data_IF_072579981142
#
_entry.id   IF_072579981142
#
_cell.length_a   1.000
_cell.length_b   1.000
_cell.length_c   1.000
_cell.angle_alpha   90.00
_cell.angle_beta   90.00
_cell.angle_gamma   90.00
#
_symmetry.space_group_name_H-M   'P 1'
#
loop_
_entity.id
_entity.type
_entity.pdbx_description
1 polymer ?
#
# COMPACT_ATOMS: atom_id res chain seq x y z
N UNK A 1 9.38 25.05 21.95
CA UNK A 1 9.80 23.50 22.04
C UNK A 1 8.45 22.51 21.71
N UNK A 2 7.10 22.37 22.14
CA UNK A 2 6.38 22.11 22.26
C UNK A 2 5.66 21.36 20.67
N UNK A 3 5.02 22.81 20.33
CA UNK A 3 5.33 23.12 18.75
C UNK A 3 5.41 21.97 17.37
N UNK A 4 7.17 22.52 18.13
CA UNK A 4 8.16 22.15 17.18
C UNK A 4 8.02 20.38 17.18
N UNK A 5 7.81 19.44 18.26
CA UNK A 5 7.75 18.18 18.38
C UNK A 5 6.15 17.78 17.60
N UNK A 6 5.09 18.57 17.78
CA UNK A 6 3.89 18.13 17.40
C UNK A 6 4.00 18.15 15.51
N UNK A 7 4.71 18.92 15.39
CA UNK A 7 5.01 19.27 13.89
C UNK A 7 6.07 18.23 13.35
N UNK A 8 7.11 17.93 13.84
CA UNK A 8 7.84 16.73 13.45
C UNK A 8 6.93 15.35 13.48
N UNK A 9 5.90 15.18 14.79
CA UNK A 9 5.38 14.04 14.67
C UNK A 9 4.42 14.24 13.42
N UNK A 10 3.30 15.22 13.19
CA UNK A 10 2.32 15.21 12.09
C UNK A 10 3.24 15.36 10.50
N UNK A 11 4.30 15.41 10.41
CA UNK A 11 5.19 15.33 8.94
C UNK A 11 5.91 13.54 8.69
N UNK A 12 6.82 13.38 10.08
CA UNK A 12 7.35 12.43 9.72
C UNK A 12 6.39 10.74 10.13
N UNK A 13 5.32 10.67 10.92
CA UNK A 13 4.51 9.57 10.83
C UNK A 13 4.00 9.22 9.77
N UNK A 14 2.97 9.84 8.68
CA UNK A 14 2.71 10.05 7.55
C UNK A 14 4.18 9.41 6.65
N UNK A 15 4.85 10.47 6.75
CA UNK A 15 6.14 10.26 5.38
C UNK A 15 6.50 8.89 5.44
N UNK A 16 6.81 8.38 7.06
CA UNK A 16 7.18 6.93 6.91
C UNK A 16 6.34 5.95 6.90
N UNK A 17 5.18 6.09 7.01
CA UNK A 17 3.86 5.26 6.41
C UNK A 17 3.66 5.59 5.20
N UNK A 18 3.72 6.57 3.94
CA UNK A 18 4.21 6.49 3.00
C UNK A 18 4.76 5.89 2.15
N UNK A 19 6.36 5.93 2.93
CA UNK A 19 7.59 5.36 2.62
C UNK A 19 7.70 3.61 2.08
N UNK A 20 6.46 3.10 3.50
CA UNK A 20 6.87 1.60 3.70
C UNK A 20 5.41 1.09 3.10
N UNK A 21 4.57 1.71 2.24
CA UNK A 21 3.22 1.46 1.56
C UNK A 21 4.05 1.65 0.45
N UNK A 22 4.31 2.64 -0.14
CA UNK A 22 5.28 2.94 -1.51
C UNK A 22 6.24 1.40 -1.68
N UNK A 23 6.87 1.26 -1.10
CA UNK A 23 8.25 0.33 -0.69
C UNK A 23 7.36 -1.16 -0.61
N UNK A 24 5.91 -1.51 -0.17
CA UNK A 24 5.24 -2.30 -0.61
C UNK A 24 4.67 -2.70 -1.49
N UNK A 25 3.96 -1.87 -2.55
CA UNK A 25 3.84 -1.34 -3.89
C UNK A 25 4.52 -1.66 -4.84
N UNK A 26 5.94 -1.11 -4.55
CA UNK A 26 7.02 -1.10 -5.69
C UNK A 26 7.51 -3.06 -5.39
N UNK A 27 7.80 -3.50 -4.08
CA UNK A 27 8.23 -5.01 -4.43
C UNK A 27 7.42 -5.61 -3.86
N UNK A 28 5.79 -5.55 -4.08
CA UNK A 28 5.23 -6.78 -4.23
C UNK A 28 5.26 -7.88 -5.32
N UNK A 29 5.48 -8.82 -5.50
CA UNK A 29 5.44 -9.85 -6.14
C UNK A 29 3.97 -9.80 -7.06
N UNK A 30 4.69 -10.25 -8.52
CA UNK A 30 3.16 -10.30 -9.48
C UNK A 30 2.65 -11.44 -9.53
N UNK A 31 2.85 -12.26 -8.29
CA UNK A 31 1.92 -13.54 -8.14
C UNK A 31 0.54 -12.92 -7.74
N UNK A 32 -0.52 -13.88 -8.50
CA UNK A 32 -1.79 -13.24 -8.09
C UNK A 32 -2.25 -14.20 -6.70
N UNK A 33 -2.32 -13.92 -5.67
CA UNK A 33 -2.95 -14.53 -4.67
C UNK A 33 -4.04 -14.07 -4.61
N UNK A 34 -4.86 -15.54 -4.43
CA UNK A 34 -5.95 -15.45 -3.63
C UNK A 34 -6.27 -15.95 -2.47
N UNK A 35 -7.19 -14.19 -1.44
CA UNK A 35 -7.46 -14.04 -0.42
C UNK A 35 -7.73 -15.19 0.68
N UNK A 36 -8.52 -16.29 -0.06
CA UNK A 36 -9.64 -17.32 0.42
C UNK A 36 -8.96 -18.60 -0.55
N UNK A 37 -9.84 -19.48 -0.28
CA UNK A 37 -10.04 -21.25 -1.21
C UNK A 37 -9.60 -21.10 -2.55
N UNK A 38 -8.33 -21.17 -3.19
CA UNK A 38 -7.92 -21.32 -4.71
C UNK A 38 -8.76 -22.54 -5.60
N UNK A 39 -9.80 -22.48 -6.16
CA UNK A 39 -10.08 -23.87 -6.50
C UNK A 39 -10.13 -24.30 -8.44
N UNK A 40 -9.84 -24.85 -8.92
CA UNK A 40 -9.20 -25.03 -9.98
C UNK A 40 -10.52 -25.47 -10.81
N UNK A 41 -10.54 -25.89 -12.59
CA UNK A 41 -11.60 -26.52 -12.86
C UNK A 41 -11.63 -27.98 -12.26
N UNK A 42 -10.48 -28.48 -12.07
CA UNK A 42 -11.37 -29.92 -11.55
C UNK A 42 -11.43 -30.01 -10.18
N UNK A 43 -12.13 -29.13 -9.64
CA UNK A 43 -12.76 -28.77 -8.35
C UNK A 43 -11.56 -29.38 -7.24
N UNK A 44 -10.72 -29.52 -6.87
CA UNK A 44 -9.60 -29.46 -6.31
C UNK A 44 -8.79 -28.10 -5.32
N UNK A 45 -8.66 -28.15 -4.25
CA UNK A 45 -7.95 -27.02 -3.55
C UNK A 45 -6.71 -26.96 -3.86
N UNK A 46 -5.74 -25.58 -4.68
CA UNK A 46 -4.36 -26.02 -4.54
C UNK A 46 -3.75 -24.61 -3.99
N UNK A 47 -3.52 -25.48 -3.06
CA UNK A 47 -2.47 -23.78 -1.84
C UNK A 47 -1.21 -23.72 -3.17
N UNK A 48 -1.25 -21.90 -2.77
CA UNK A 48 -0.13 -21.58 -3.99
C UNK A 48 -1.17 -20.20 -4.52
N UNK A 49 -0.20 -19.73 -5.28
CA UNK A 49 -0.20 -18.29 -6.03
C UNK A 49 -1.38 -19.16 -7.37
N UNK A 50 -2.30 -17.93 -7.61
CA UNK A 50 -3.21 -18.43 -9.29
C UNK A 50 -2.73 -18.41 -10.46
N UNK A 51 -2.89 -19.48 -11.15
CA UNK A 51 -2.21 -20.01 -12.47
C UNK A 51 -3.41 -19.35 -13.14
N UNK A 52 -3.19 -18.82 -14.20
CA UNK A 52 -3.71 -18.64 -15.59
C UNK A 52 -4.56 -20.35 -15.69
N UNK A 53 -5.90 -19.97 -16.29
CA UNK A 53 -6.86 -21.00 -16.00
C UNK A 53 -7.23 -21.18 -14.64
N UNK A 54 -6.95 -20.79 -13.35
CA UNK A 54 -7.80 -21.07 -12.50
C UNK A 54 -9.41 -20.40 -12.24
N UNK A 55 -10.36 -21.30 -12.11
CA UNK A 55 -11.66 -20.61 -12.26
C UNK A 55 -12.36 -19.97 -10.66
N UNK A 56 -12.03 -20.24 -10.15
CA UNK A 56 -12.60 -19.81 -8.65
C UNK A 56 -11.39 -19.63 -7.68
N UNK A 57 -11.56 -18.36 -7.35
CA UNK A 57 -10.70 -18.15 -6.34
C UNK A 57 -11.98 -17.22 -4.76
N UNK A 58 -12.30 -17.93 -4.20
CA UNK A 58 -12.86 -17.23 -2.53
C UNK A 58 -12.83 -16.00 -2.07
N UNK A 59 -13.94 -15.05 -2.65
CA UNK A 59 -13.45 -13.90 -1.81
C UNK A 59 -14.00 -13.63 -0.45
N UNK A 60 -13.24 -13.15 0.37
CA UNK A 60 -13.22 -13.53 1.76
C UNK A 60 -13.75 -12.14 2.11
N UNK A 61 -14.86 -12.22 3.11
CA UNK A 61 -15.57 -10.59 3.84
C UNK A 61 -15.05 -11.15 5.46
N UNK A 62 -13.36 -11.08 6.05
CA UNK A 62 -13.25 -11.88 7.41
C UNK A 62 -13.33 -13.44 6.93
N UNK A 63 -14.00 -13.97 7.50
CA UNK A 63 -13.77 -15.65 7.79
C UNK A 63 -15.12 -16.28 6.66
N UNK A 64 -15.72 -15.36 5.90
CA UNK A 64 -17.17 -15.55 5.36
C UNK A 64 -16.83 -15.84 3.82
N UNK A 65 -16.77 -16.38 3.31
CA UNK A 65 -16.78 -16.16 1.75
C UNK A 65 -18.26 -15.26 0.93
N UNK A 66 -18.01 -14.23 0.68
CA UNK A 66 -18.98 -13.68 0.07
C UNK A 66 -19.35 -13.63 -1.32
N UNK A 67 -18.48 -14.25 -2.42
CA UNK A 67 -18.03 -15.16 -4.11
C UNK A 67 -16.79 -15.14 -4.54
N UNK A 68 -16.75 -15.34 -5.32
CA UNK A 68 -15.22 -16.00 -6.14
C UNK A 68 -15.28 -15.26 -7.50
N UNK A 69 -14.06 -15.27 -7.72
CA UNK A 69 -13.22 -14.09 -8.75
C UNK A 69 -12.68 -15.43 -9.21
N UNK A 70 -12.34 -15.18 -11.15
CA UNK A 70 -11.54 -15.97 -11.79
C UNK A 70 -10.31 -15.15 -11.54
N UNK A 71 -9.13 -16.03 -12.00
CA UNK A 71 -7.91 -15.28 -12.40
C UNK A 71 -7.68 -13.87 -13.00
N UNK A 72 -8.62 -13.18 -14.02
CA UNK A 72 -8.36 -12.19 -15.01
C UNK A 72 -9.09 -11.04 -13.29
N UNK A 73 -9.97 -11.41 -12.89
CA UNK A 73 -10.53 -10.69 -12.01
C UNK A 73 -9.53 -10.30 -10.89
N UNK A 74 -9.57 -11.00 -10.73
CA UNK A 74 -8.43 -10.96 -9.15
C UNK A 74 -6.73 -10.47 -9.64
N UNK A 75 -6.27 -10.36 -10.56
CA UNK A 75 -5.68 -10.14 -11.80
C UNK A 75 -5.30 -8.34 -11.45
N UNK A 76 -6.58 -8.22 -12.13
CA UNK A 76 -7.20 -6.91 -11.68
C UNK A 76 -7.24 -6.01 -11.07
N UNK A 77 -8.01 -6.60 -9.40
CA UNK A 77 -8.26 -6.04 -8.34
C UNK A 77 -6.86 -5.93 -7.82
N UNK A 78 -5.76 -6.90 -8.05
CA UNK A 78 -4.75 -6.72 -7.12
C UNK A 78 -3.72 -5.49 -7.82
N UNK A 79 -3.89 -5.23 -9.93
CA UNK A 79 -3.43 -4.23 -9.93
C UNK A 79 -3.68 -2.78 -9.53
N UNK A 80 -5.08 -2.74 -9.31
CA UNK A 80 -5.77 -1.29 -9.16
C UNK A 80 -5.47 -1.55 -7.21
N UNK A 81 -5.30 -2.10 -6.41
CA UNK A 81 -4.98 -2.32 -5.37
C UNK A 81 -3.58 -1.68 -4.98
N UNK A 82 -2.52 -2.28 -6.11
CA UNK A 82 -1.34 -1.72 -6.14
C UNK A 82 -0.96 -0.27 -6.82
N UNK A 83 -1.64 0.06 -7.41
CA UNK A 83 -1.87 1.35 -7.62
C UNK A 83 -1.91 2.54 -6.76
N UNK A 84 -3.14 2.27 -6.10
CA UNK A 84 -3.76 2.75 -5.26
C UNK A 84 -2.86 3.09 -3.54
N UNK A 85 -2.78 1.82 -3.18
CA UNK A 85 -1.41 1.91 -2.31
C UNK A 85 -0.05 2.65 -2.73
N UNK A 86 0.47 2.60 -4.11
CA UNK A 86 1.68 3.43 -4.65
C UNK A 86 1.03 4.75 -4.72
N UNK A 87 -0.07 5.58 -5.17
CA UNK A 87 -0.57 6.36 -5.25
C UNK A 87 -0.36 7.15 -3.57
N UNK A 88 -1.28 6.41 -2.60
CA UNK A 88 -1.14 6.77 -1.30
C UNK A 88 -0.14 6.98 -0.81
N UNK A 89 0.97 6.60 -0.46
CA UNK A 89 2.33 5.92 -0.38
C UNK A 89 3.08 7.24 -1.17
N UNK A 90 2.83 7.42 -2.00
CA UNK A 90 3.77 8.29 -2.88
C UNK A 90 3.18 10.13 -2.02
N UNK A 91 1.87 10.26 -2.24
CA UNK A 91 1.03 10.93 -1.48
C UNK A 91 1.75 11.80 0.23
N UNK A 92 1.16 10.32 0.73
CA UNK A 92 1.79 10.46 2.18
C UNK A 92 3.76 10.66 2.08
N UNK A 93 4.55 10.52 1.28
CA UNK A 93 5.65 10.37 1.22
C UNK A 93 6.10 12.05 1.22
N UNK A 94 5.48 12.58 0.14
CA UNK A 94 5.41 13.82 -0.41
C UNK A 94 4.72 14.91 0.31
N UNK A 95 3.91 14.93 1.31
CA UNK A 95 3.23 15.27 2.58
C UNK A 95 4.67 15.68 3.61
N UNK A 96 4.68 14.30 3.62
CA UNK A 96 5.77 14.45 5.11
C UNK A 96 6.84 14.99 4.46
N UNK A 97 7.86 14.86 3.43
CA UNK A 97 8.85 15.61 3.38
C UNK A 97 8.79 16.97 3.03
N UNK A 98 7.64 17.73 2.34
CA UNK A 98 7.47 18.71 2.03
C UNK A 98 7.50 19.49 3.54
N UNK A 99 6.20 19.12 4.22
CA UNK A 99 5.70 19.62 5.55
C UNK A 99 7.27 19.33 6.62
N UNK A 100 8.35 18.35 6.74
CA UNK A 100 9.44 18.15 7.35
C UNK A 100 10.43 19.22 6.70
N UNK A 101 10.66 19.52 5.48
CA UNK A 101 11.38 20.92 4.94
C UNK A 101 10.48 22.54 5.44
N UNK A 102 9.38 22.14 5.26
CA UNK A 102 8.72 23.37 5.87
C UNK A 102 9.43 24.02 7.46
N UNK A 103 9.20 23.04 8.15
CA UNK A 103 9.56 22.93 9.71
C UNK A 103 11.01 23.31 9.88
N UNK A 104 12.07 22.85 9.07
CA UNK A 104 13.43 22.74 9.59
C UNK A 104 13.62 24.39 8.64
N UNK A 105 13.05 24.34 7.54
CA UNK A 105 13.63 25.91 6.84
C UNK A 105 13.33 27.05 7.64
N UNK A 106 11.93 27.17 8.29
CA UNK A 106 11.33 28.00 9.24
C UNK A 106 11.75 28.40 10.78
N UNK A 107 12.85 26.75 10.91
CA UNK A 107 13.80 26.62 12.48
C UNK A 107 15.27 27.13 12.02
N UNK A 108 15.44 27.30 10.78
CA UNK A 108 16.76 28.03 10.84
C UNK A 108 17.20 29.03 11.09
N UNK A 109 18.01 29.77 11.71
CA UNK A 109 18.21 30.75 12.38
C UNK A 109 18.58 31.60 11.48
N UNK A 110 17.86 33.31 11.17
CA UNK A 110 18.89 33.85 9.98
C UNK A 110 20.01 34.40 10.17
N UNK A 111 20.46 33.43 9.74
CA UNK A 111 22.25 33.61 9.75
C UNK A 111 23.13 34.04 8.62
N UNK A 112 22.12 35.01 7.87
CA UNK A 112 22.53 36.06 6.82
C UNK A 112 21.88 37.35 6.98
N UNK A 113 22.07 38.22 7.93
CA UNK A 113 22.00 39.88 8.00
C UNK A 113 23.20 40.16 8.92
N UNK A 114 24.26 40.45 7.94
CA UNK A 114 25.37 41.64 8.32
C UNK A 114 25.20 42.25 7.61
#
# INVERSE_FOLDING_TARGET
>A
MKHSVVLVILFVVPGLWGAATLGSALTASTDIVCPGENVKEDGEEHPGPMRPGDTGCAVLDGSVSVGTRTYEQQRRVQSLERREDAMTGALLLAYGTAGGLLVWRARRPESDRD
#
